data_IF_580788633690
#
_entry.id   IF_580788633690
#
_cell.length_a   1.000
_cell.length_b   1.000
_cell.length_c   1.000
_cell.angle_alpha   90.00
_cell.angle_beta   90.00
_cell.angle_gamma   90.00
#
_symmetry.space_group_name_H-M   'P 1'
#
loop_
_entity.id
_entity.type
_entity.pdbx_description
1 polymer ?
#
# COMPACT_ATOMS: atom_id res chain seq x y z
N UNK A 1 0.36 -1.12 22.10
CA UNK A 1 1.22 -1.70 20.85
C UNK A 1 0.10 -2.15 19.60
N UNK A 2 -1.15 -2.45 19.46
CA UNK A 2 -1.93 -2.41 18.17
C UNK A 2 -2.11 -1.04 17.88
N UNK A 3 -2.78 -0.55 19.28
CA UNK A 3 -2.93 1.07 18.16
C UNK A 3 -1.60 1.42 17.35
N UNK A 4 -0.75 1.40 18.15
CA UNK A 4 0.73 2.49 17.31
C UNK A 4 1.32 1.55 16.03
N UNK A 5 0.55 -0.03 15.78
CA UNK A 5 0.54 -0.61 14.58
C UNK A 5 -0.64 0.01 13.29
N UNK A 6 -2.32 0.15 13.78
CA UNK A 6 -3.14 0.77 13.58
C UNK A 6 -2.52 2.16 12.76
N UNK A 7 -1.94 3.14 14.18
CA UNK A 7 -1.03 4.76 13.40
C UNK A 7 -0.61 4.34 12.50
N UNK A 8 -0.14 3.80 12.81
CA UNK A 8 0.94 3.64 11.53
C UNK A 8 0.46 3.01 10.11
N UNK A 9 -0.06 2.15 9.91
CA UNK A 9 -1.71 1.69 9.18
C UNK A 9 -2.00 2.69 8.06
N UNK A 10 -2.18 3.53 9.15
CA UNK A 10 -3.26 4.73 8.77
C UNK A 10 -2.41 5.94 8.14
N UNK A 11 -0.72 6.10 8.51
CA UNK A 11 0.02 6.93 8.32
C UNK A 11 0.41 6.57 7.01
N UNK A 12 1.24 5.52 6.61
CA UNK A 12 1.32 4.40 5.26
C UNK A 12 0.00 4.60 4.06
N UNK A 13 -1.03 4.50 4.64
CA UNK A 13 -2.35 4.62 3.90
C UNK A 13 -2.43 5.96 3.10
N UNK A 14 -2.29 7.05 4.18
CA UNK A 14 -2.20 8.41 3.95
C UNK A 14 -1.04 9.13 3.12
N UNK A 15 0.07 8.44 3.09
CA UNK A 15 1.90 8.58 2.51
C UNK A 15 1.05 8.10 1.06
N UNK A 16 0.86 7.27 1.04
CA UNK A 16 0.12 6.27 -0.79
C UNK A 16 -0.71 7.26 -1.27
N UNK A 17 -1.72 7.97 -0.61
CA UNK A 17 -2.59 8.60 -1.22
C UNK A 17 -2.17 9.99 -1.58
N UNK A 18 -1.08 10.73 -0.93
CA UNK A 18 -0.53 11.96 -1.22
C UNK A 18 0.48 11.60 -2.15
N UNK A 19 1.23 10.60 -2.15
CA UNK A 19 2.58 10.45 -3.33
C UNK A 19 1.46 10.55 -4.65
N UNK A 20 -0.04 9.45 -4.89
CA UNK A 20 -0.69 9.34 -5.73
C UNK A 20 -1.53 10.56 -6.43
N UNK A 21 -1.53 11.48 -5.38
CA UNK A 21 -2.13 12.62 -6.09
C UNK A 21 -0.92 13.65 -6.46
N UNK A 22 0.57 13.43 -5.55
CA UNK A 22 1.09 14.31 -6.54
C UNK A 22 1.82 13.84 -7.83
N UNK A 23 1.92 12.61 -7.98
CA UNK A 23 2.06 12.09 -8.95
C UNK A 23 1.08 12.32 -10.54
N UNK A 24 -0.12 13.44 -9.75
CA UNK A 24 -1.26 13.62 -11.11
C UNK A 24 -0.80 14.91 -11.18
N UNK A 25 0.19 15.60 -10.88
CA UNK A 25 0.50 16.81 -10.43
C UNK A 25 2.01 16.59 -11.37
N UNK A 26 2.48 18.43 -12.45
CA UNK A 26 3.33 18.05 -13.31
C UNK A 26 4.95 18.56 -12.32
N UNK A 27 5.50 17.44 -13.21
CA UNK A 27 6.87 17.03 -11.70
C UNK A 27 7.89 16.69 -12.96
N UNK A 28 8.91 17.47 -12.30
CA UNK A 28 10.21 16.77 -13.01
C UNK A 28 10.57 15.17 -13.26
N UNK A 29 11.07 14.51 -14.15
CA UNK A 29 11.49 13.30 -14.05
C UNK A 29 11.97 12.88 -13.24
N UNK A 30 13.15 13.67 -12.38
CA UNK A 30 13.44 13.29 -11.29
C UNK A 30 12.93 13.27 -10.04
N UNK A 31 12.01 14.30 -9.79
CA UNK A 31 10.81 14.53 -8.55
C UNK A 31 10.00 12.84 -8.93
N UNK A 32 9.56 12.69 -10.41
CA UNK A 32 8.59 11.78 -10.24
C UNK A 32 9.21 10.00 -10.49
N UNK A 33 10.62 9.88 -10.48
CA UNK A 33 10.98 8.90 -10.12
C UNK A 33 11.05 8.74 -8.41
N UNK A 34 11.58 9.75 -7.75
CA UNK A 34 11.78 9.98 -6.36
C UNK A 34 10.81 9.30 -5.94
N UNK A 35 9.02 9.87 -6.04
CA UNK A 35 8.62 10.09 -5.18
C UNK A 35 7.61 8.31 -6.37
N UNK A 36 7.56 8.06 -7.37
CA UNK A 36 7.46 6.43 -7.66
C UNK A 36 8.22 5.74 -6.71
N UNK A 37 9.55 5.60 -6.32
CA UNK A 37 10.46 4.70 -5.46
C UNK A 37 9.70 4.85 -4.00
N UNK A 38 9.72 6.05 -3.62
CA UNK A 38 8.80 6.32 -2.01
C UNK A 38 7.35 5.88 -2.07
N UNK A 39 6.77 6.03 -2.96
CA UNK A 39 5.63 4.89 -3.56
C UNK A 39 5.47 3.73 -3.07
N UNK A 40 6.62 2.68 -3.88
CA UNK A 40 7.22 1.58 -4.12
C UNK A 40 7.36 1.03 -2.28
N UNK A 41 8.00 1.83 -1.59
CA UNK A 41 8.56 1.53 -0.27
C UNK A 41 7.43 1.94 0.82
N UNK A 42 6.32 2.76 0.73
CA UNK A 42 5.49 2.91 1.51
C UNK A 42 4.20 1.98 1.47
N UNK A 43 4.25 1.20 -0.06
CA UNK A 43 3.18 0.05 -0.31
C UNK A 43 4.10 -1.11 0.36
N UNK A 44 5.51 -1.18 0.10
CA UNK A 44 5.76 -2.41 0.29
C UNK A 44 5.89 -2.62 2.51
N UNK A 45 6.06 -1.24 2.88
CA UNK A 45 5.96 -1.18 4.07
C UNK A 45 4.36 -1.22 4.93
N UNK A 46 3.31 -1.11 4.43
CA UNK A 46 2.61 -1.70 4.43
C UNK A 46 2.05 -2.83 4.30
N UNK A 47 2.41 -3.26 3.59
CA UNK A 47 2.24 -5.01 3.28
C UNK A 47 2.72 -5.54 4.48
N UNK A 48 3.94 -5.55 5.26
CA UNK A 48 4.53 -6.19 6.26
C UNK A 48 3.92 -5.75 7.40
N UNK A 49 4.10 -4.46 7.45
CA UNK A 49 2.70 -4.31 8.50
C UNK A 49 1.13 -4.66 8.89
N UNK A 50 0.62 -5.13 7.97
CA UNK A 50 -0.37 -6.04 7.38
C UNK A 50 -0.37 -7.38 8.16
N UNK A 51 1.37 -7.75 7.25
CA UNK A 51 1.07 -9.53 7.56
C UNK A 51 1.61 -9.47 9.02
N UNK A 52 2.37 -8.80 9.69
CA UNK A 52 2.64 -8.85 10.97
C UNK A 52 1.17 -8.50 12.02
N UNK A 53 0.36 -7.37 11.38
CA UNK A 53 -0.46 -7.09 12.49
C UNK A 53 -1.71 -7.83 12.13
N UNK A 54 -2.10 -7.99 11.06
CA UNK A 54 -3.08 -9.46 10.50
C UNK A 54 -2.24 -10.47 10.04
N UNK A 55 -2.28 -11.82 10.52
CA UNK A 55 -1.73 -12.71 10.11
C UNK A 55 -2.78 -13.57 9.30
N UNK A 56 -4.25 -12.79 9.00
CA UNK A 56 -5.48 -13.08 8.24
C UNK A 56 -4.90 -13.21 7.00
N UNK A 57 -4.53 -14.76 6.26
CA UNK A 57 -4.50 -15.00 4.87
C UNK A 57 -6.18 -15.22 4.52
N UNK A 58 -6.67 -14.26 3.88
CA UNK A 58 -8.47 -14.53 3.59
C UNK A 58 -8.05 -15.58 2.39
N UNK A 59 -8.59 -16.77 2.44
CA UNK A 59 -9.13 -17.99 1.44
C UNK A 59 -8.89 -16.93 0.52
N UNK A 60 -8.42 -16.90 -0.50
CA UNK A 60 -8.90 -16.60 -2.23
C UNK A 60 -10.34 -17.03 -2.76
N UNK A 61 -11.50 -17.14 -2.32
CA UNK A 61 -12.69 -17.34 -3.07
C UNK A 61 -12.38 -17.36 -4.60
N UNK A 62 -11.71 -18.95 -5.02
CA UNK A 62 -11.91 -19.22 -6.16
C UNK A 62 -13.19 -19.09 -6.82
N UNK A 63 -13.23 -18.56 -7.76
CA UNK A 63 -14.92 -18.23 -8.30
C UNK A 63 -14.66 -19.61 -9.47
N UNK A 64 -15.43 -20.57 -8.95
CA UNK A 64 -15.37 -21.63 -9.92
C UNK A 64 -16.77 -21.63 -10.71
N UNK A 65 -15.59 -21.14 -11.64
CA UNK A 65 -16.57 -20.88 -13.09
C UNK A 65 -16.15 -22.13 -13.71
N UNK A 66 -17.64 -23.05 -13.57
CA UNK A 66 -18.16 -24.06 -13.77
C UNK A 66 -18.34 -24.33 -15.58
N UNK A 67 -17.35 -24.90 -16.44
CA UNK A 67 -17.53 -25.17 -17.76
C UNK A 67 -18.28 -26.03 -18.02
N UNK A 68 -19.18 -25.40 -19.36
CA UNK A 68 -20.38 -26.58 -19.57
C UNK A 68 -19.77 -27.56 -20.53
#
# INVERSE_FOLDING_TARGET
MIDENLARLRAHRNNIHRYRRLLATRLSELERAYILKRLQDEEAALQALMQTTFPLSLPSVRQSSRAA
#
